data_IF_967530061643
#
_entry.id   IF_967530061643
#
_cell.length_a   1.000
_cell.length_b   1.000
_cell.length_c   1.000
_cell.angle_alpha   90.00
_cell.angle_beta   90.00
_cell.angle_gamma   90.00
#
_symmetry.space_group_name_H-M   'P 1'
#
loop_
_entity.id
_entity.type
_entity.pdbx_description
1 polymer ?
#
# COMPACT_ATOMS: atom_id res chain seq x y z
N UNK A 1 -6.85 -15.68 0.24
CA UNK A 1 -5.74 -15.95 0.33
C UNK A 1 -4.92 -14.70 1.21
N UNK A 2 -3.94 -15.18 2.00
CA UNK A 2 -3.44 -13.57 3.08
C UNK A 2 -1.88 -13.59 2.88
N UNK A 3 -1.31 -12.74 2.31
CA UNK A 3 0.61 -12.68 2.42
C UNK A 3 0.62 -11.64 3.47
N UNK A 4 1.87 -11.96 4.71
CA UNK A 4 2.15 -11.17 5.08
C UNK A 4 4.12 -10.97 5.12
N UNK A 5 4.73 -10.00 5.34
CA UNK A 5 6.14 -9.68 4.95
C UNK A 5 6.10 -8.10 5.64
N UNK A 6 7.64 -8.22 5.98
CA UNK A 6 8.30 -6.64 6.80
C UNK A 6 8.54 -6.51 5.59
N UNK A 7 8.71 -6.75 4.38
CA UNK A 7 9.20 -6.08 3.22
C UNK A 7 8.50 -6.50 2.16
N UNK A 8 7.62 -5.76 1.46
CA UNK A 8 7.16 -5.40 0.23
C UNK A 8 7.71 -6.04 -1.35
N UNK A 9 8.88 -6.30 -0.98
CA UNK A 9 9.80 -7.19 -1.77
C UNK A 9 9.83 -8.42 -1.67
N UNK A 10 9.75 -9.00 -0.13
CA UNK A 10 9.48 -10.13 0.07
C UNK A 10 8.43 -11.16 -0.09
N UNK A 11 7.73 -10.34 -1.03
CA UNK A 11 6.35 -11.33 -1.47
C UNK A 11 6.32 -11.15 -3.38
N UNK A 12 6.28 -12.37 -3.70
CA UNK A 12 6.78 -13.07 -5.09
C UNK A 12 5.97 -11.82 -5.55
N UNK A 13 6.68 -11.27 -6.77
CA UNK A 13 5.98 -10.20 -7.45
C UNK A 13 4.76 -10.63 -8.70
N UNK A 14 3.96 -12.09 -9.13
CA UNK A 14 3.00 -12.71 -9.38
C UNK A 14 1.56 -12.29 -8.11
N UNK A 15 1.87 -12.37 -7.37
CA UNK A 15 0.96 -12.35 -6.04
C UNK A 15 0.67 -10.72 -5.68
N UNK A 16 2.01 -9.92 -5.86
CA UNK A 16 1.77 -8.38 -5.77
C UNK A 16 1.42 -7.71 -6.20
N UNK A 17 1.29 -8.30 -7.99
CA UNK A 17 0.61 -7.47 -9.12
C UNK A 17 -1.05 -8.10 -9.09
N UNK A 18 -1.49 -9.47 -8.57
CA UNK A 18 -2.64 -9.86 -9.01
C UNK A 18 -3.55 -9.78 -7.83
N UNK A 19 -2.70 -9.26 -6.34
CA UNK A 19 -3.50 -9.04 -4.94
C UNK A 19 -4.68 -8.05 -5.48
N UNK A 20 -5.38 -8.11 -5.05
CA UNK A 20 -6.75 -7.36 -5.12
C UNK A 20 -7.01 -5.88 -3.92
N UNK A 21 -6.40 -6.66 -3.25
CA UNK A 21 -5.97 -5.45 -1.75
C UNK A 21 -4.23 -5.74 -1.42
N UNK A 22 -3.99 -4.32 -1.07
CA UNK A 22 -2.29 -3.65 -0.76
C UNK A 22 -2.62 -3.36 0.65
N UNK A 23 -1.90 -3.74 2.12
CA UNK A 23 -1.95 -3.00 2.84
C UNK A 23 -0.07 -2.27 3.09
N UNK A 24 -0.01 -1.25 3.25
CA UNK A 24 1.12 -0.78 3.47
C UNK A 24 1.37 -0.25 5.03
N UNK A 25 1.93 -0.75 5.79
CA UNK A 25 2.62 -0.68 7.34
C UNK A 25 3.55 0.87 7.12
N UNK A 26 3.92 1.16 8.17
CA UNK A 26 5.18 2.40 7.87
C UNK A 26 6.36 1.80 7.81
N UNK A 27 7.57 2.68 7.60
CA UNK A 27 9.00 2.89 7.25
C UNK A 27 9.28 2.33 5.92
N UNK A 28 8.28 2.10 5.04
CA UNK A 28 8.32 2.20 3.52
C UNK A 28 9.64 3.47 3.17
N UNK A 29 10.40 3.37 2.20
CA UNK A 29 11.12 3.96 1.95
C UNK A 29 10.87 5.38 0.31
N UNK A 30 10.99 6.18 0.52
CA UNK A 30 10.64 6.91 -0.94
C UNK A 30 10.95 6.10 -2.46
N UNK A 31 11.82 5.43 -2.15
CA UNK A 31 12.38 3.95 -3.53
C UNK A 31 11.30 3.21 -3.33
N UNK A 32 11.02 2.43 -2.08
CA UNK A 32 9.80 1.95 -2.43
C UNK A 32 8.45 1.76 -2.53
N UNK A 33 8.38 3.10 -2.05
CA UNK A 33 6.94 4.14 -2.70
C UNK A 33 6.66 4.26 -4.60
N UNK A 34 7.89 4.94 -4.62
CA UNK A 34 7.64 4.81 -6.37
C UNK A 34 7.94 3.70 -6.69
N UNK A 35 8.65 2.08 -6.67
CA UNK A 35 8.10 0.94 -7.16
C UNK A 35 7.03 0.59 -6.83
N UNK A 36 6.43 0.28 -5.48
CA UNK A 36 4.85 -0.27 -5.59
C UNK A 36 3.60 1.13 -6.04
N UNK A 37 4.02 1.82 -6.29
CA UNK A 37 3.55 2.91 -6.97
C UNK A 37 3.38 2.57 -8.39
N UNK A 38 4.43 2.07 -9.10
CA UNK A 38 4.40 1.67 -10.72
C UNK A 38 3.97 0.05 -10.91
N UNK A 39 3.61 -0.79 -9.67
CA UNK A 39 3.36 -2.10 -9.16
C UNK A 39 1.53 -1.86 -9.52
N UNK A 40 1.44 -0.36 -9.18
CA UNK A 40 -0.40 -0.38 -8.61
C UNK A 40 -1.22 0.00 -10.44
N UNK A 41 -1.79 -0.17 -11.03
CA UNK A 41 -2.45 0.11 -12.46
C UNK A 41 -2.87 1.13 -12.08
N UNK A 42 -2.63 2.69 -11.66
CA UNK A 42 -2.90 4.09 -11.42
C UNK A 42 -2.45 4.27 -12.63
N UNK A 43 -2.88 5.89 -13.15
CA UNK A 43 -2.41 7.14 -13.27
C UNK A 43 -2.09 8.35 -12.35
N UNK A 44 -2.43 8.05 -11.13
CA UNK A 44 -1.84 8.37 -9.77
C UNK A 44 -0.28 9.08 -9.98
N UNK A 45 0.37 10.32 -9.65
CA UNK A 45 1.60 10.51 -9.66
C UNK A 45 2.34 9.76 -8.66
N UNK A 46 3.48 9.40 -9.04
CA UNK A 46 4.19 9.02 -7.70
C UNK A 46 4.67 9.58 -6.49
N UNK A 47 4.23 11.36 -6.94
CA UNK A 47 4.71 12.07 -5.88
C UNK A 47 3.36 11.94 -4.79
N UNK A 48 2.44 12.62 -5.90
CA UNK A 48 1.09 12.35 -4.78
C UNK A 48 0.69 11.00 -4.17
N UNK A 49 1.26 9.84 -4.52
CA UNK A 49 1.07 8.45 -3.60
C UNK A 49 1.43 8.70 -2.71
N UNK A 50 3.56 9.28 -2.70
CA UNK A 50 4.08 9.46 -1.09
C UNK A 50 3.46 10.33 -0.66
N UNK A 51 2.89 11.44 -1.04
CA UNK A 51 2.18 12.69 0.06
C UNK A 51 1.15 11.98 0.67
N UNK A 52 0.27 11.11 0.04
CA UNK A 52 -1.22 10.38 0.16
C UNK A 52 -0.36 9.27 1.44
N UNK A 53 0.34 8.48 1.30
CA UNK A 53 0.88 7.57 2.13
C UNK A 53 1.15 8.05 3.69
N UNK A 54 2.54 9.34 3.33
CA UNK A 54 2.86 10.03 4.24
C UNK A 54 1.88 10.54 5.45
N UNK A 55 1.02 10.76 4.54
CA UNK A 55 -0.48 11.59 5.34
C UNK A 55 -1.24 10.47 6.04
N UNK A 56 -1.39 9.68 5.34
CA UNK A 56 -2.55 8.19 6.18
C UNK A 56 -1.46 7.78 7.06
N UNK A 57 -0.23 7.46 7.05
CA UNK A 57 0.91 6.65 7.85
C UNK A 57 1.28 7.73 9.33
N UNK A 58 0.78 9.11 9.43
CA UNK A 58 1.80 9.78 10.15
C UNK A 58 1.40 9.74 11.57
N UNK A 59 -0.34 9.08 11.80
CA UNK A 59 -0.68 8.72 13.04
C UNK A 59 -0.13 7.42 13.49
N UNK A 60 0.41 6.96 14.42
CA UNK A 60 0.92 5.55 15.19
C UNK A 60 -0.19 4.50 14.83
N UNK A 61 -0.05 3.61 14.47
CA UNK A 61 -0.65 2.05 14.25
C UNK A 61 -1.44 2.54 12.89
N UNK A 62 -1.70 3.66 12.01
CA UNK A 62 -2.36 3.92 10.64
C UNK A 62 -1.59 3.25 9.85
N UNK A 63 -2.56 3.13 8.50
CA UNK A 63 -2.02 2.13 7.73
C UNK A 63 -2.36 2.01 6.62
N UNK A 64 -1.97 2.46 5.35
CA UNK A 64 -2.64 2.61 4.30
C UNK A 64 -2.82 1.55 3.15
N UNK A 65 -4.18 1.31 3.43
CA UNK A 65 -5.12 0.45 2.39
C UNK A 65 -5.37 0.81 1.42
N UNK A 66 -4.99 -0.57 0.36
CA UNK A 66 -5.09 0.04 -1.48
C UNK A 66 -5.95 -0.90 -2.30
N UNK A 67 -7.29 -0.83 -2.52
CA UNK A 67 -7.89 -1.73 -3.29
C UNK A 67 -7.87 -1.39 -5.01
N UNK A 68 -7.66 -2.74 -5.48
CA UNK A 68 -7.13 -2.81 -7.10
C UNK A 68 -8.72 -2.83 -7.47
N UNK A 69 -9.25 -1.83 -8.11
CA UNK A 69 -10.53 -2.13 -9.24
C UNK A 69 -10.14 -2.44 -10.36
N UNK A 70 -9.42 -3.89 -10.94
CA UNK A 70 -9.34 -4.42 -12.10
C UNK A 70 -10.02 -3.75 -13.30
N UNK A 71 -11.69 -3.66 -12.93
CA UNK A 71 -11.73 -2.82 -14.27
C UNK A 71 -12.16 -1.41 -14.60
N UNK A 72 -11.63 -0.75 -13.72
CA UNK A 72 -12.02 0.75 -13.98
C UNK A 72 -10.97 1.51 -13.55
N UNK A 73 -9.29 0.72 -13.53
CA UNK A 73 -8.20 1.96 -13.57
C UNK A 73 -8.40 2.89 -12.30
N UNK A 74 -9.01 2.70 -10.99
CA UNK A 74 -9.29 2.98 -10.03
C UNK A 74 -8.62 2.58 -8.61
N UNK A 75 -8.18 3.56 -8.30
CA UNK A 75 -7.96 3.07 -6.87
C UNK A 75 -8.69 3.86 -5.33
N UNK A 76 -9.08 2.72 -5.13
CA UNK A 76 -10.00 3.30 -3.62
C UNK A 76 -8.61 3.56 -2.46
N UNK A 77 -8.11 4.23 -1.81
CA UNK A 77 -7.20 4.72 -0.54
C UNK A 77 -8.19 4.50 0.93
N UNK A 78 -7.68 3.70 1.42
CA UNK A 78 -9.11 3.73 2.93
C UNK A 78 -7.81 3.89 3.55
N UNK A 79 -7.51 5.09 4.52
CA UNK A 79 -6.92 4.62 5.86
C UNK A 79 -7.30 4.09 7.07
N UNK A 80 -6.57 2.62 7.12
CA UNK A 80 -7.31 1.87 8.53
C UNK A 80 -6.24 2.00 9.85
N UNK A 81 -6.97 2.60 10.39
CA UNK A 81 -6.57 2.17 11.95
C UNK A 81 -6.63 1.00 12.50
N UNK A 82 -5.96 0.61 12.67
CA UNK A 82 -5.44 -0.74 13.10
C UNK A 82 -5.30 -0.50 14.65
N UNK A 83 -5.73 -0.57 15.00
CA UNK A 83 -6.01 -0.71 16.85
C UNK A 83 -5.09 -2.17 17.02
N UNK A 84 -3.97 -2.09 17.74
CA UNK A 84 -3.08 -3.17 17.82
C UNK A 84 -3.93 -3.68 18.68
N UNK A 85 -4.41 -4.72 19.45
CA UNK A 85 -4.38 -5.85 20.09
C UNK A 85 -2.44 -5.99 20.66
N UNK A 86 -2.65 -5.93 21.95
CA UNK A 86 -1.10 -6.03 22.37
C UNK A 86 -0.49 -4.86 23.17
N UNK A 87 -1.03 -4.65 24.20
CA UNK A 87 -0.06 -4.39 25.56
C UNK A 87 1.23 -5.01 25.32
#
# INVERSE_FOLDING_TARGET
>A
MIYISQSYFGIPKTIRINSQYVVLGRNLTQRDLAIICRDLPSDMPVREFIDLYKRITSKKMSTMMIERKIYQNKLNVISLLVPCIGQ
#
